data_IF_268728598907
#
_entry.id   IF_268728598907
#
_cell.length_a   1.000
_cell.length_b   1.000
_cell.length_c   1.000
_cell.angle_alpha   90.00
_cell.angle_beta   90.00
_cell.angle_gamma   90.00
#
_symmetry.space_group_name_H-M   'P 1'
#
loop_
_entity.id
_entity.type
_entity.pdbx_description
1 polymer ?
#
# COMPACT_ATOMS: atom_id res chain seq x y z
N UNK A 1 5.54 -27.92 -6.40
CA UNK A 1 6.59 -28.67 -6.23
C UNK A 1 7.80 -27.39 -6.92
N UNK A 2 8.26 -26.50 -5.46
CA UNK A 2 9.41 -25.29 -5.48
C UNK A 2 10.89 -25.83 -6.40
N UNK A 3 10.81 -25.25 -8.19
CA UNK A 3 12.17 -25.38 -8.39
C UNK A 3 13.05 -25.02 -7.46
N UNK A 4 14.19 -25.68 -7.34
CA UNK A 4 15.59 -25.28 -6.57
C UNK A 4 15.23 -24.88 -5.18
N UNK A 5 14.73 -25.07 -4.37
CA UNK A 5 14.83 -25.25 -2.74
C UNK A 5 16.17 -25.83 -2.74
N UNK A 6 15.98 -25.69 -1.03
CA UNK A 6 15.65 -24.35 -0.34
C UNK A 6 16.58 -23.02 -0.89
N UNK A 7 17.33 -22.82 -2.01
CA UNK A 7 18.02 -21.89 -2.07
C UNK A 7 17.45 -21.24 -3.96
N UNK A 8 16.89 -19.65 -3.34
CA UNK A 8 16.06 -19.36 -4.60
C UNK A 8 17.45 -18.24 -5.46
N UNK A 9 18.20 -18.15 -4.97
CA UNK A 9 19.07 -17.14 -5.95
C UNK A 9 19.21 -17.30 -7.43
N UNK A 10 18.83 -18.39 -8.10
CA UNK A 10 18.48 -18.84 -9.42
C UNK A 10 17.36 -18.40 -9.64
N UNK A 11 16.64 -17.98 -9.14
CA UNK A 11 15.14 -17.69 -9.15
C UNK A 11 15.19 -15.65 -8.86
N UNK A 12 16.15 -14.75 -8.46
CA UNK A 12 15.99 -13.59 -8.11
C UNK A 12 15.27 -13.04 -8.56
N UNK A 13 16.08 -13.05 -10.51
CA UNK A 13 15.32 -12.45 -11.30
C UNK A 13 13.75 -12.18 -11.33
N UNK A 14 12.92 -13.25 -11.66
CA UNK A 14 11.80 -13.77 -11.87
C UNK A 14 10.72 -13.34 -10.39
N UNK A 15 11.52 -13.26 -9.12
CA UNK A 15 11.20 -12.51 -8.33
C UNK A 15 10.97 -11.06 -8.14
N UNK A 16 11.88 -10.36 -8.29
CA UNK A 16 12.02 -9.30 -8.74
C UNK A 16 10.93 -8.34 -9.89
N UNK A 17 10.83 -9.55 -11.11
CA UNK A 17 10.09 -8.96 -11.84
C UNK A 17 8.65 -9.04 -11.48
N UNK A 18 8.33 -10.21 -10.26
CA UNK A 18 6.90 -10.27 -9.95
C UNK A 18 6.74 -9.67 -9.21
N UNK A 19 7.46 -8.96 -7.60
CA UNK A 19 7.44 -7.83 -6.73
C UNK A 19 7.24 -6.65 -7.36
N UNK A 20 8.03 -6.21 -8.70
CA UNK A 20 8.03 -4.82 -9.56
C UNK A 20 6.64 -4.86 -9.96
N UNK A 21 6.30 -6.03 -10.71
CA UNK A 21 4.69 -6.13 -11.19
C UNK A 21 3.74 -6.07 -10.02
N UNK A 22 3.84 -6.92 -9.09
CA UNK A 22 2.86 -6.36 -8.16
C UNK A 22 2.67 -5.40 -7.33
N UNK A 23 3.53 -4.40 -7.33
CA UNK A 23 3.52 -3.06 -7.14
C UNK A 23 2.96 -2.41 -7.70
N UNK A 24 3.51 -2.19 -9.30
CA UNK A 24 2.95 -1.77 -10.19
C UNK A 24 0.96 -1.78 -10.32
N UNK A 25 0.90 -3.17 -10.42
CA UNK A 25 -0.74 -3.10 -10.34
C UNK A 25 -1.45 -2.26 -8.73
N UNK A 26 -0.50 -2.70 -8.02
CA UNK A 26 -1.32 -2.18 -7.06
C UNK A 26 -1.98 -0.68 -6.83
N UNK A 27 -0.33 -0.36 -7.36
CA UNK A 27 -0.66 1.46 -7.75
C UNK A 27 -1.56 1.84 -8.42
N UNK A 28 -1.80 0.87 -9.35
CA UNK A 28 -3.00 1.60 -10.49
C UNK A 28 -4.46 1.22 -10.05
N UNK A 29 -4.86 -0.34 -9.42
CA UNK A 29 -5.69 -0.76 -9.27
C UNK A 29 -5.90 -1.12 -7.62
N UNK A 30 -4.62 -1.21 -7.08
CA UNK A 30 -5.29 -1.16 -5.49
C UNK A 30 -6.33 -0.51 -4.92
N UNK A 31 -7.11 -1.07 -4.50
CA UNK A 31 -8.26 -0.19 -3.27
C UNK A 31 -9.49 0.07 -3.93
N UNK A 32 -9.55 0.03 -5.55
CA UNK A 32 -10.51 0.73 -5.86
C UNK A 32 -12.13 0.33 -5.78
N UNK A 33 -11.57 -1.26 -5.12
CA UNK A 33 -13.11 -1.99 -5.52
C UNK A 33 -13.62 -2.41 -6.69
N UNK A 34 -14.05 -3.64 -6.64
CA UNK A 34 -15.22 -4.66 -7.75
C UNK A 34 -15.83 -4.02 -8.80
N UNK A 35 -16.60 -2.77 -8.27
CA UNK A 35 -17.18 -1.95 -9.19
C UNK A 35 -16.47 -1.00 -9.49
N UNK A 36 -15.12 -0.72 -9.60
CA UNK A 36 -14.51 0.56 -10.21
C UNK A 36 -14.85 0.45 -11.32
N UNK A 37 -14.73 1.91 -12.14
CA UNK A 37 -14.85 2.59 -13.09
C UNK A 37 -13.14 2.99 -13.93
N UNK A 38 -13.26 2.86 -15.10
CA UNK A 38 -11.70 3.88 -15.72
C UNK A 38 -11.54 4.97 -15.08
N UNK A 39 -12.86 5.88 -14.88
CA UNK A 39 -12.79 7.14 -13.99
C UNK A 39 -12.22 6.93 -12.73
N UNK A 40 -12.30 6.18 -12.07
CA UNK A 40 -11.99 6.20 -10.54
C UNK A 40 -9.89 5.81 -10.84
N UNK A 41 -9.82 4.85 -11.60
CA UNK A 41 -8.46 4.79 -11.91
C UNK A 41 -7.42 5.73 -12.66
N UNK A 42 -8.25 6.64 -13.17
CA UNK A 42 -7.97 7.96 -13.59
C UNK A 42 -7.89 8.82 -12.77
N UNK A 43 -8.47 9.05 -11.86
CA UNK A 43 -8.67 9.59 -10.32
C UNK A 43 -7.82 9.65 -9.63
N UNK A 44 -7.49 8.26 -9.69
CA UNK A 44 -6.18 7.52 -8.50
C UNK A 44 -4.68 8.07 -9.23
N UNK A 45 -4.77 8.02 -10.34
CA UNK A 45 -3.69 8.13 -11.09
C UNK A 45 -3.10 9.69 -11.15
N UNK A 46 -4.47 10.32 -11.46
CA UNK A 46 -3.89 12.49 -10.89
C UNK A 46 -4.10 12.92 -9.82
N UNK A 47 -4.37 12.01 -8.54
CA UNK A 47 -4.33 12.26 -7.35
C UNK A 47 -2.57 11.91 -6.89
N UNK A 48 -2.07 10.48 -7.19
CA UNK A 48 -0.83 10.39 -7.66
C UNK A 48 -0.15 11.30 -8.10
N UNK A 49 -0.36 11.95 -9.24
CA UNK A 49 0.64 12.72 -9.55
C UNK A 49 0.61 14.07 -9.34
N UNK A 50 -0.36 14.59 -8.71
CA UNK A 50 -0.83 16.17 -7.69
C UNK A 50 0.17 15.73 -6.22
N UNK A 51 0.46 14.76 -5.95
CA UNK A 51 0.87 14.15 -4.40
C UNK A 51 2.62 13.96 -5.13
N UNK A 52 2.99 13.28 -5.90
CA UNK A 52 4.39 13.49 -6.09
C UNK A 52 4.64 14.90 -6.47
N UNK A 53 4.33 15.51 -7.51
CA UNK A 53 4.71 16.87 -7.63
C UNK A 53 4.47 17.83 -5.95
N UNK A 54 4.42 17.32 -5.24
CA UNK A 54 3.98 18.09 -4.04
C UNK A 54 5.05 17.62 -2.89
N UNK A 55 5.72 16.63 -3.67
CA UNK A 55 6.55 15.87 -2.55
C UNK A 55 8.18 15.12 -2.82
N UNK A 56 8.79 16.23 -3.22
CA UNK A 56 9.87 15.67 -4.32
C UNK A 56 10.71 14.92 -3.90
N UNK A 57 11.37 15.53 -2.69
CA UNK A 57 11.69 14.70 -1.34
C UNK A 57 11.75 13.08 -1.05
N UNK A 58 10.34 13.08 -1.03
CA UNK A 58 10.25 11.26 -1.14
C UNK A 58 10.43 10.60 -2.08
N UNK A 59 10.42 11.39 -3.20
CA UNK A 59 10.64 10.94 -5.11
C UNK A 59 11.86 10.22 -4.86
N UNK A 60 12.77 11.46 -4.68
CA UNK A 60 13.99 11.46 -4.45
C UNK A 60 14.53 10.39 -3.88
N UNK A 61 14.21 10.29 -2.17
CA UNK A 61 14.50 9.05 -1.79
C UNK A 61 14.31 7.56 -2.31
N UNK A 62 13.25 7.59 -2.91
CA UNK A 62 12.45 6.09 -3.54
C UNK A 62 13.42 5.82 -4.30
N UNK A 63 13.98 6.95 -5.50
CA UNK A 63 14.79 6.48 -6.46
C UNK A 63 16.61 5.86 -6.18
N UNK A 64 17.07 6.73 -4.75
CA UNK A 64 18.06 5.85 -4.21
C UNK A 64 17.63 4.42 -3.59
N UNK A 65 16.28 4.26 -2.74
CA UNK A 65 16.01 3.41 -2.41
C UNK A 65 16.46 1.80 -3.42
N UNK A 66 15.45 2.02 -4.63
CA UNK A 66 15.73 1.53 -5.87
C UNK A 66 16.65 1.33 -6.33
N UNK A 67 17.83 1.97 -6.52
CA UNK A 67 19.33 2.01 -7.27
C UNK A 67 20.16 0.99 -6.40
N UNK A 68 19.74 1.74 -4.64
CA UNK A 68 20.48 0.57 -3.48
C UNK A 68 20.32 -0.66 -3.46
N UNK A 69 19.22 -1.09 -4.15
CA UNK A 69 19.08 -2.34 -3.74
C UNK A 69 19.06 -2.76 -5.64
N UNK A 70 19.04 -2.51 -6.40
CA UNK A 70 19.44 -3.11 -7.87
C UNK A 70 20.95 -3.05 -7.75
N UNK A 71 21.62 -2.07 -7.16
CA UNK A 71 23.17 -2.79 -7.04
C UNK A 71 23.59 -3.84 -6.26
N UNK A 72 22.77 -3.94 -4.90
CA UNK A 72 22.60 -5.18 -4.04
C UNK A 72 22.53 -6.38 -4.08
N UNK A 73 21.01 -6.77 -5.68
CA UNK A 73 21.05 -7.73 -6.60
C UNK A 73 22.25 -7.94 -7.19
N UNK A 74 22.30 -7.10 -7.84
CA UNK A 74 23.81 -7.71 -8.84
C UNK A 74 25.07 -8.04 -8.19
N UNK A 75 25.08 -7.22 -6.78
CA UNK A 75 26.52 -8.21 -5.86
C UNK A 75 25.69 -9.00 -5.46
N UNK A 76 24.86 -10.36 -5.65
CA UNK A 76 24.04 -11.32 -5.11
C UNK A 76 24.01 -11.63 -4.23
N UNK A 77 23.52 -10.22 -3.23
CA UNK A 77 22.34 -9.97 -1.95
C UNK A 77 20.95 -9.70 -2.28
N UNK A 78 20.24 -11.12 -2.12
CA UNK A 78 18.75 -11.17 -1.79
C UNK A 78 18.10 -10.97 -1.25
N UNK A 79 17.38 -10.06 -1.01
CA UNK A 79 17.00 -9.38 0.27
C UNK A 79 14.85 -9.62 -0.53
N UNK A 80 14.75 -9.98 0.23
CA UNK A 80 13.00 -10.23 0.02
C UNK A 80 12.24 -8.68 0.95
N UNK A 81 12.69 -7.87 1.71
CA UNK A 81 12.15 -7.64 2.74
C UNK A 81 12.13 -5.65 2.09
N UNK A 82 12.96 -5.89 0.90
CA UNK A 82 12.57 -4.79 0.47
C UNK A 82 11.58 -3.99 0.09
N UNK A 83 10.66 -5.13 -1.04
CA UNK A 83 9.26 -4.61 -1.37
C UNK A 83 8.06 -5.06 -0.25
N UNK A 84 8.57 -5.41 0.60
CA UNK A 84 7.61 -6.19 1.80
C UNK A 84 7.62 -5.05 3.28
N UNK A 85 8.08 -4.07 3.10
CA UNK A 85 8.26 -3.39 3.77
C UNK A 85 6.58 -3.16 4.45
N UNK A 86 6.15 -3.28 5.16
CA UNK A 86 4.34 -3.16 5.40
C UNK A 86 3.66 -3.73 4.66
N UNK A 87 3.89 -4.85 4.16
CA UNK A 87 2.43 -5.25 3.28
C UNK A 87 1.54 -5.66 4.02
N UNK A 88 -0.33 -5.23 4.89
CA UNK A 88 -1.07 -5.44 5.32
C UNK A 88 -1.11 -7.00 5.05
N UNK A 89 -1.65 -7.67 6.45
CA UNK A 89 -2.02 -9.27 6.34
C UNK A 89 -1.25 -9.52 6.84
N UNK A 90 0.26 -9.86 6.62
CA UNK A 90 1.31 -11.23 6.48
C UNK A 90 2.20 -10.52 7.85
N UNK A 91 2.56 -9.36 8.10
CA UNK A 91 3.29 -9.51 9.47
C UNK A 91 2.21 -9.65 10.49
N UNK A 92 2.25 -10.53 11.40
CA UNK A 92 1.27 -11.09 12.61
C UNK A 92 2.27 -10.79 13.42
N UNK A 93 3.68 -10.76 13.67
CA UNK A 93 4.53 -10.87 14.75
C UNK A 93 4.11 -9.46 15.71
N UNK A 94 3.34 -8.27 14.61
CA UNK A 94 2.93 -7.10 15.56
C UNK A 94 0.86 -6.95 15.34
N UNK A 95 0.79 -7.63 15.23
CA UNK A 95 -1.02 -8.12 14.97
C UNK A 95 -1.52 -8.98 16.62
N UNK A 96 -1.47 -8.18 17.92
CA UNK A 96 -1.50 -8.55 18.36
C UNK A 96 -3.32 -8.45 18.62
N UNK A 97 -4.06 -8.99 19.17
CA UNK A 97 -5.54 -8.89 19.40
C UNK A 97 -5.99 -8.10 20.37
N UNK A 98 -6.99 -7.49 20.34
CA UNK A 98 -8.07 -7.10 19.52
C UNK A 98 -8.42 -6.11 18.42
N UNK A 99 -8.55 -6.89 17.05
CA UNK A 99 -9.24 -5.77 16.12
C UNK A 99 -10.83 -5.56 16.46
N UNK A 100 -10.54 -4.79 17.60
CA UNK A 100 -12.06 -3.93 17.36
C UNK A 100 -11.77 -2.54 16.14
N UNK A 101 -12.43 -2.68 15.04
CA UNK A 101 -12.83 -1.55 14.44
C UNK A 101 -13.06 -0.96 14.69
N UNK A 102 -12.14 -0.09 15.86
CA UNK A 102 -12.19 1.73 16.31
C UNK A 102 -12.72 2.64 15.22
N UNK A 103 -13.58 2.42 14.78
CA UNK A 103 -14.77 3.61 13.93
C UNK A 103 -14.57 4.67 15.33
N UNK A 104 -13.56 5.56 14.86
CA UNK A 104 -13.60 6.70 16.11
C UNK A 104 -14.31 7.21 16.46
N UNK A 105 -15.91 6.93 15.79
CA UNK A 105 -17.40 7.10 16.20
C UNK A 105 -18.29 6.13 15.40
N UNK A 106 -19.29 6.23 16.29
CA UNK A 106 -20.41 4.88 15.62
C UNK A 106 -20.77 5.36 14.35
N UNK A 107 -21.21 5.02 13.06
CA UNK A 107 -22.36 5.66 12.40
C UNK A 107 -23.44 5.76 12.55
N UNK A 108 -23.86 5.52 13.77
CA UNK A 108 -25.26 5.27 14.51
C UNK A 108 -25.34 6.11 15.35
N UNK A 109 -25.87 7.26 15.78
CA UNK A 109 -26.18 8.08 17.07
C UNK A 109 -27.75 6.86 17.61
N UNK A 110 -27.95 6.64 18.41
CA UNK A 110 -28.65 5.34 19.12
C UNK A 110 -29.06 4.80 17.85
N UNK A 111 -31.01 4.70 17.44
CA UNK A 111 -31.50 4.05 16.29
C UNK A 111 -31.35 4.86 15.13
N UNK A 112 -30.58 6.06 15.19
CA UNK A 112 -31.18 7.08 13.91
C UNK A 112 -29.07 7.11 13.04
N UNK A 113 -29.24 6.96 11.81
CA UNK A 113 -27.90 7.51 11.21
C UNK A 113 -27.65 8.63 11.66
N UNK A 114 -26.13 8.52 11.76
CA UNK A 114 -25.46 9.99 11.67
C UNK A 114 -25.62 10.90 10.92
N UNK A 115 -26.01 11.85 10.96
CA UNK A 115 -26.61 13.08 9.78
C UNK A 115 -25.46 13.01 9.11
N UNK A 116 -25.56 13.33 7.50
CA UNK A 116 -24.69 13.98 6.55
C UNK A 116 -24.53 15.51 6.06
N UNK A 117 -25.68 15.73 7.44
CA UNK A 117 -25.78 17.43 7.59
C UNK A 117 -23.78 18.05 8.40
N UNK A 118 -23.63 19.27 7.23
CA UNK A 118 -22.54 19.76 8.03
C UNK A 118 -22.77 20.51 8.92
N UNK A 119 -23.91 21.12 9.52
CA UNK A 119 -24.26 21.83 10.49
C UNK A 119 -23.92 21.19 11.81
N UNK A 120 -24.32 19.72 11.88
CA UNK A 120 -24.58 19.17 12.91
C UNK A 120 -23.08 18.58 13.55
N UNK A 121 -21.79 18.33 12.64
CA UNK A 121 -19.97 18.23 13.18
C UNK A 121 -19.54 20.05 13.24
N UNK A 122 -20.85 21.06 13.15
CA UNK A 122 -20.11 22.10 13.53
C UNK A 122 -20.43 22.04 15.03
N UNK A 123 -21.45 21.77 15.43
CA UNK A 123 -21.40 22.24 16.65
C UNK A 123 -21.08 21.17 18.09
N UNK A 124 -20.53 19.81 17.12
CA UNK A 124 -19.82 18.90 18.38
C UNK A 124 -18.40 19.39 18.06
N UNK A 125 -17.86 20.39 18.05
CA UNK A 125 -16.89 20.28 17.58
C UNK A 125 -16.25 21.70 19.15
N UNK A 126 -17.42 21.91 19.69
CA UNK A 126 -16.99 22.76 21.13
C UNK A 126 -17.21 22.17 22.27
#
# INVERSE_FOLDING_TARGET
MNYHEPDFSHCAKVIEDMEENELNFFIKYGELGGEADVRDAYMKQKHRLIWERRHPEIMEARRQAIKEHKEKLANGEFDHSFWKKGMFWHDKKHYEPPYEFFLSKSPLEGDKPLSKDWQYYKKVCD
#
